data_IF_065559724276
#
_entry.id   IF_065559724276
#
_cell.length_a   1.000
_cell.length_b   1.000
_cell.length_c   1.000
_cell.angle_alpha   90.00
_cell.angle_beta   90.00
_cell.angle_gamma   90.00
#
_symmetry.space_group_name_H-M   'P 1'
#
loop_
_entity.id
_entity.type
_entity.pdbx_description
1 polymer ?
#
# COMPACT_ATOMS: atom_id res chain seq x y z
N UNK A 1 -51.42 -5.48 -16.31
CA UNK A 1 -51.65 -5.50 -14.95
C UNK A 1 -50.61 -5.20 -13.88
N UNK A 2 -51.03 -4.90 -12.92
CA UNK A 2 -50.01 -4.71 -11.87
C UNK A 2 -50.04 -6.02 -11.40
N UNK A 3 -48.28 -6.43 -11.13
CA UNK A 3 -48.89 -8.08 -10.00
C UNK A 3 -49.00 -7.58 -8.95
N UNK A 4 -49.79 -7.68 -8.05
CA UNK A 4 -50.30 -7.66 -6.83
C UNK A 4 -49.42 -8.57 -5.92
N UNK A 5 -48.83 -7.78 -4.95
CA UNK A 5 -47.61 -9.08 -3.92
C UNK A 5 -48.30 -9.23 -2.93
N UNK A 6 -48.05 -10.60 -2.63
CA UNK A 6 -48.69 -11.36 -1.37
C UNK A 6 -48.62 -10.54 -0.11
N UNK A 7 -47.79 -9.54 0.14
CA UNK A 7 -47.45 -8.76 2.08
C UNK A 7 -49.39 -7.63 1.46
N UNK A 8 -49.34 -7.33 0.12
CA UNK A 8 -50.29 -6.53 -0.11
C UNK A 8 -51.84 -6.86 0.28
N UNK A 9 -51.86 -8.24 0.40
CA UNK A 9 -53.44 -9.11 0.73
C UNK A 9 -53.42 -8.97 2.57
N UNK A 10 -54.16 -8.46 2.51
CA UNK A 10 -54.48 -7.93 4.26
C UNK A 10 -55.69 -9.07 4.74
N UNK A 11 -56.29 -9.51 3.69
CA UNK A 11 -57.31 -10.54 4.20
C UNK A 11 -56.79 -11.98 5.12
N UNK A 12 -57.71 -12.84 5.99
CA UNK A 12 -57.27 -13.25 6.80
C UNK A 12 -57.36 -14.89 6.27
N UNK A 13 -57.67 -15.14 4.85
CA UNK A 13 -57.68 -16.30 4.34
C UNK A 13 -56.17 -16.59 3.54
N UNK A 14 -55.93 -18.29 3.75
CA UNK A 14 -54.79 -18.12 3.57
C UNK A 14 -54.36 -18.21 1.77
N UNK A 15 -53.39 -18.27 1.43
CA UNK A 15 -53.15 -18.11 -0.11
C UNK A 15 -52.56 -19.61 -0.77
N UNK A 16 -53.26 -20.21 -1.61
CA UNK A 16 -52.53 -21.45 -1.88
C UNK A 16 -51.13 -21.59 -2.04
N UNK A 17 -51.02 -22.75 -0.66
CA UNK A 17 -49.65 -23.35 -0.63
C UNK A 17 -48.97 -22.33 0.61
N UNK A 18 -49.79 -21.89 1.71
CA UNK A 18 -49.23 -20.58 2.36
C UNK A 18 -48.85 -21.20 3.80
N UNK A 19 -47.70 -21.38 4.36
CA UNK A 19 -47.64 -21.87 5.88
C UNK A 19 -47.20 -20.70 6.28
N UNK A 20 -47.33 -20.75 7.52
CA UNK A 20 -47.21 -19.87 8.61
C UNK A 20 -46.49 -20.30 9.44
N UNK A 21 -45.08 -19.82 9.83
CA UNK A 21 -45.01 -20.25 11.30
C UNK A 21 -44.33 -18.72 12.50
N UNK A 22 -44.19 -18.83 13.12
CA UNK A 22 -44.16 -17.87 14.55
C UNK A 22 -42.58 -17.15 14.14
N UNK A 23 -42.79 -15.42 14.38
CA UNK A 23 -41.49 -14.98 14.46
C UNK A 23 -40.66 -15.25 15.39
N UNK A 24 -39.22 -15.64 14.98
CA UNK A 24 -37.96 -16.04 16.42
C UNK A 24 -37.71 -14.56 17.11
N UNK A 25 -37.87 -14.99 18.46
CA UNK A 25 -38.04 -13.53 19.39
C UNK A 25 -39.65 -12.57 19.41
N UNK A 26 -40.33 -13.02 19.07
CA UNK A 26 -41.54 -13.01 18.53
C UNK A 26 -43.05 -13.53 18.46
N UNK A 27 -42.77 -14.94 19.26
CA UNK A 27 -43.44 -16.51 19.51
C UNK A 27 -45.21 -15.96 19.25
N UNK A 28 -45.59 -15.71 20.48
CA UNK A 28 -46.32 -15.52 21.00
C UNK A 28 -47.12 -14.08 20.20
N UNK A 29 -46.42 -13.21 19.64
CA UNK A 29 -47.01 -11.76 18.81
C UNK A 29 -47.70 -11.73 17.37
N UNK A 30 -46.73 -12.86 16.71
CA UNK A 30 -46.50 -12.64 14.96
C UNK A 30 -46.47 -13.87 14.73
N UNK A 31 -46.80 -14.41 13.42
CA UNK A 31 -46.09 -14.95 12.49
C UNK A 31 -45.74 -14.54 11.25
N UNK A 32 -45.20 -14.97 10.61
CA UNK A 32 -44.74 -14.84 9.23
C UNK A 32 -44.44 -15.93 7.99
N UNK A 33 -45.44 -15.58 6.94
CA UNK A 33 -45.90 -16.71 5.99
C UNK A 33 -44.82 -16.60 5.45
N UNK A 34 -45.00 -18.00 4.23
CA UNK A 34 -44.09 -18.36 2.85
C UNK A 34 -44.00 -17.45 1.96
N UNK A 35 -44.97 -17.00 2.11
CA UNK A 35 -44.83 -15.75 0.91
C UNK A 35 -44.54 -14.47 1.17
N UNK A 36 -44.19 -14.34 2.38
CA UNK A 36 -44.10 -12.98 3.38
C UNK A 36 -44.82 -11.85 3.74
N UNK A 37 -46.34 -12.65 4.09
CA UNK A 37 -47.42 -12.01 5.17
C UNK A 37 -46.76 -12.32 6.59
N UNK A 38 -47.30 -10.96 7.44
CA UNK A 38 -47.12 -10.94 8.59
C UNK A 38 -48.44 -10.69 9.51
N UNK A 39 -48.88 -11.71 10.45
CA UNK A 39 -50.03 -12.08 10.64
C UNK A 39 -49.50 -11.69 12.26
N UNK A 40 -50.64 -10.63 12.70
CA UNK A 40 -50.18 -10.31 14.05
C UNK A 40 -51.03 -11.09 14.61
N UNK A 41 -51.04 -11.60 15.78
CA UNK A 41 -51.81 -12.90 17.07
C UNK A 41 -52.80 -11.52 17.48
N UNK A 42 -53.95 -12.50 17.94
CA UNK A 42 -54.79 -11.87 19.09
C UNK A 42 -54.29 -11.82 20.52
N UNK A 43 -54.33 -10.57 21.01
CA UNK A 43 -53.67 -10.49 22.50
C UNK A 43 -54.55 -9.63 22.91
N UNK A 44 -54.58 -9.77 24.71
CA UNK A 44 -55.28 -8.51 25.41
C UNK A 44 -54.30 -7.86 25.49
N UNK A 45 -54.32 -6.41 25.99
CA UNK A 45 -53.67 -5.29 26.12
C UNK A 45 -53.62 -4.76 27.29
N UNK A 46 -53.09 -4.38 28.45
CA UNK A 46 -53.37 -3.63 29.98
C UNK A 46 -52.79 -2.19 29.26
N UNK A 47 -54.31 -1.74 29.54
CA UNK A 47 -53.63 0.78 29.49
C UNK A 47 -53.29 0.68 30.93
N UNK A 48 -52.61 2.00 30.54
CA UNK A 48 -51.87 2.27 32.19
C UNK A 48 -53.06 2.52 32.90
N UNK A 49 -53.83 3.24 32.79
CA UNK A 49 -55.13 3.28 33.61
C UNK A 49 -56.18 1.87 33.66
N UNK A 50 -55.45 1.20 33.73
CA UNK A 50 -56.33 -0.62 34.27
C UNK A 50 -57.30 -0.92 33.13
N UNK A 51 -57.49 -0.67 31.87
CA UNK A 51 -58.27 -1.20 30.84
C UNK A 51 -57.65 -1.94 30.47
N UNK A 52 -58.80 -3.39 29.99
CA UNK A 52 -58.15 -4.28 29.26
C UNK A 52 -58.82 -3.78 27.72
N UNK A 53 -57.61 -4.00 26.87
CA UNK A 53 -57.90 -3.88 25.56
C UNK A 53 -57.32 -5.11 24.94
N UNK A 54 -58.80 -5.44 23.70
CA UNK A 54 -58.50 -6.63 22.85
C UNK A 54 -58.09 -6.42 21.67
N UNK A 55 -56.42 -6.72 21.37
CA UNK A 55 -56.57 -6.44 19.79
C UNK A 55 -56.69 -7.89 19.03
N UNK A 56 -57.22 -7.94 17.88
CA UNK A 56 -57.93 -9.10 17.39
C UNK A 56 -56.87 -9.47 16.08
N UNK A 57 -56.97 -10.71 15.72
CA UNK A 57 -55.86 -11.14 14.56
C UNK A 57 -55.63 -10.46 13.24
N UNK A 58 -55.06 -9.89 12.95
CA UNK A 58 -54.63 -8.75 11.53
C UNK A 58 -53.66 -9.60 10.99
N UNK A 59 -53.50 -9.34 9.68
CA UNK A 59 -52.92 -9.10 8.63
C UNK A 59 -52.00 -7.93 8.60
N UNK A 60 -50.51 -7.72 8.84
CA UNK A 60 -50.22 -6.54 8.92
C UNK A 60 -49.49 -5.73 6.94
N UNK A 61 -49.88 -4.62 7.00
CA UNK A 61 -49.37 -3.46 5.94
C UNK A 61 -48.00 -3.50 6.38
N UNK A 62 -46.99 -3.91 5.07
CA UNK A 62 -45.33 -3.59 5.93
C UNK A 62 -45.17 -2.68 5.14
N UNK A 63 -44.03 -1.58 4.84
CA UNK A 63 -43.91 -0.74 4.40
C UNK A 63 -42.65 -0.86 2.54
N UNK A 64 -42.86 -0.51 2.30
CA UNK A 64 -42.07 -0.78 1.09
C UNK A 64 -41.23 0.42 0.57
N UNK A 65 -39.84 0.50 1.07
CA UNK A 65 -38.75 1.14 1.01
C UNK A 65 -38.36 1.12 -0.34
N UNK A 66 -37.87 2.40 -1.41
CA UNK A 66 -37.66 2.74 -2.39
C UNK A 66 -36.51 3.36 -2.72
N UNK A 67 -35.12 2.56 -3.03
CA UNK A 67 -34.27 3.31 -3.13
C UNK A 67 -33.71 3.61 -4.56
N UNK A 68 -33.70 5.14 -5.16
CA UNK A 68 -33.05 5.23 -6.72
C UNK A 68 -31.61 5.38 -6.78
N UNK A 69 -31.28 4.17 -7.72
CA UNK A 69 -30.27 3.80 -8.17
C UNK A 69 -29.60 4.80 -9.43
N UNK A 70 -28.46 6.12 -9.15
CA UNK A 70 -28.22 7.08 -10.04
C UNK A 70 -27.72 6.21 -11.32
N UNK A 71 -26.75 5.18 -11.24
CA UNK A 71 -26.12 4.17 -12.35
C UNK A 71 -26.77 3.59 -13.53
N UNK A 72 -27.70 2.76 -12.66
CA UNK A 72 -28.43 1.92 -13.23
C UNK A 72 -30.18 2.66 -13.78
N UNK A 73 -29.65 3.73 -13.52
CA UNK A 73 -31.47 4.63 -13.69
C UNK A 73 -32.80 4.11 -13.56
N UNK A 74 -32.91 2.84 -12.01
CA UNK A 74 -33.54 1.84 -11.64
C UNK A 74 -33.62 2.10 -10.10
N UNK A 75 -34.53 1.56 -9.82
CA UNK A 75 -35.32 1.71 -8.45
C UNK A 75 -34.80 0.23 -7.81
N UNK A 76 -34.44 0.07 -6.02
CA UNK A 76 -33.95 -1.12 -5.95
C UNK A 76 -35.42 -0.72 -4.32
N UNK A 77 -35.71 -2.21 -4.08
CA UNK A 77 -37.21 -1.91 -3.19
C UNK A 77 -36.68 -2.74 -2.12
N UNK A 78 -37.04 -2.78 -1.14
CA UNK A 78 -36.97 -3.20 0.03
C UNK A 78 -38.37 -3.45 0.72
N UNK A 79 -38.82 -4.56 1.63
CA UNK A 79 -40.36 -4.41 2.17
C UNK A 79 -39.46 -4.71 3.61
N UNK A 80 -40.33 -3.94 4.53
CA UNK A 80 -39.87 -3.75 5.79
C UNK A 80 -41.31 -3.70 6.68
N UNK A 81 -41.41 -4.36 8.04
CA UNK A 81 -42.08 -4.33 8.79
C UNK A 81 -41.64 -4.47 10.32
N UNK A 82 -42.39 -3.31 11.43
CA UNK A 82 -42.38 -2.74 12.49
C UNK A 82 -42.66 -4.01 13.23
N UNK A 83 -42.37 -4.52 14.14
CA UNK A 83 -43.06 -5.42 15.22
C UNK A 83 -42.84 -4.72 16.49
N UNK A 84 -44.00 -5.09 17.29
CA UNK A 84 -44.18 -3.87 18.58
C UNK A 84 -44.08 -5.27 19.77
N UNK A 85 -43.28 -5.38 20.45
CA UNK A 85 -43.20 -5.86 21.46
C UNK A 85 -42.31 -4.79 22.58
N UNK A 86 -43.06 -5.23 24.08
CA UNK A 86 -43.25 -4.33 25.22
C UNK A 86 -43.52 -2.80 25.02
N UNK A 87 -44.05 -2.41 24.16
CA UNK A 87 -43.95 -1.02 23.73
C UNK A 87 -43.38 -0.70 22.57
N UNK A 88 -41.83 -1.43 22.52
CA UNK A 88 -40.73 -0.83 21.35
C UNK A 88 -41.07 -1.26 20.07
N UNK A 89 -41.02 -0.91 19.27
CA UNK A 89 -40.70 -1.00 17.94
C UNK A 89 -39.57 -1.50 17.19
N UNK A 90 -39.66 -2.88 16.56
CA UNK A 90 -38.41 -3.15 15.82
C UNK A 90 -39.02 -3.42 14.19
N UNK A 91 -38.38 -2.53 13.55
CA UNK A 91 -38.17 -2.96 12.22
C UNK A 91 -37.60 -3.72 11.61
N UNK A 92 -38.21 -4.72 11.21
CA UNK A 92 -37.11 -5.80 10.39
C UNK A 92 -37.53 -5.96 8.92
N UNK A 93 -36.60 -6.04 8.22
CA UNK A 93 -36.78 -6.75 6.55
C UNK A 93 -37.28 -7.65 6.82
N UNK A 94 -38.71 -7.78 6.21
CA UNK A 94 -39.31 -8.80 6.04
C UNK A 94 -39.00 -10.14 5.77
N UNK A 95 -38.00 -9.98 3.84
CA UNK A 95 -37.23 -10.77 3.94
C UNK A 95 -36.12 -12.22 4.91
N UNK A 96 -35.88 -11.06 5.56
CA UNK A 96 -34.57 -11.92 6.00
C UNK A 96 -36.28 -12.93 7.30
N UNK A 97 -37.38 -12.27 7.62
CA UNK A 97 -37.95 -12.58 8.69
C UNK A 97 -38.44 -14.53 7.86
N UNK A 98 -38.87 -14.06 6.97
CA UNK A 98 -39.62 -15.14 5.98
C UNK A 98 -37.74 -15.69 5.70
N UNK A 99 -36.91 -15.63 5.55
CA UNK A 99 -35.45 -16.63 5.10
C UNK A 99 -35.35 -17.30 6.77
N UNK A 100 -35.42 -16.48 7.11
CA UNK A 100 -35.13 -17.40 9.10
C UNK A 100 -36.08 -18.80 9.36
N UNK A 101 -37.12 -18.48 9.16
CA UNK A 101 -38.27 -19.33 9.43
C UNK A 101 -38.64 -19.98 8.10
N UNK A 102 -38.29 -20.08 7.21
CA UNK A 102 -38.58 -21.25 5.91
C UNK A 102 -37.05 -21.78 5.47
N UNK A 103 -36.10 -20.58 5.13
CA UNK A 103 -35.19 -21.51 4.69
C UNK A 103 -34.03 -22.05 5.39
N UNK A 104 -33.29 -20.97 6.40
CA UNK A 104 -31.84 -21.66 7.23
C UNK A 104 -32.57 -20.85 8.21
N UNK A 105 -32.17 -21.03 9.84
CA UNK A 105 -31.78 -20.42 11.07
C UNK A 105 -30.85 -19.11 10.64
N UNK A 106 -31.39 -18.11 10.87
CA UNK A 106 -30.65 -16.93 10.47
C UNK A 106 -30.47 -15.78 12.36
N UNK A 107 -29.28 -15.22 12.41
CA UNK A 107 -29.53 -14.16 13.76
C UNK A 107 -30.01 -12.54 12.59
N UNK A 108 -31.31 -12.51 13.20
CA UNK A 108 -31.60 -11.48 13.18
C UNK A 108 -30.94 -9.86 13.49
N UNK A 109 -29.87 -10.34 14.26
CA UNK A 109 -28.57 -8.75 14.45
C UNK A 109 -27.63 -9.01 13.54
N UNK A 110 -27.26 -9.98 13.30
CA UNK A 110 -26.05 -10.18 12.06
C UNK A 110 -26.40 -9.52 10.89
N UNK A 111 -25.53 -8.62 10.56
CA UNK A 111 -25.39 -7.51 9.32
C UNK A 111 -24.66 -8.41 8.34
N UNK A 112 -23.71 -9.14 8.44
CA UNK A 112 -22.42 -9.84 7.76
C UNK A 112 -23.55 -10.62 6.88
N UNK A 113 -24.51 -11.55 6.82
CA UNK A 113 -25.35 -12.22 6.11
C UNK A 113 -26.58 -11.15 5.61
N UNK A 114 -26.48 -11.35 4.09
CA UNK A 114 -27.50 -10.21 3.35
C UNK A 114 -28.33 -11.27 2.61
N UNK A 115 -29.42 -11.05 2.56
CA UNK A 115 -30.80 -12.12 1.76
C UNK A 115 -30.67 -11.18 0.40
N UNK A 116 -30.12 -11.90 -0.43
CA UNK A 116 -30.99 -11.50 -2.18
C UNK A 116 -32.48 -12.42 -2.34
N UNK A 117 -32.12 -11.90 -3.40
CA UNK A 117 -33.64 -11.91 -4.37
C UNK A 117 -33.62 -12.50 -5.51
N UNK A 118 -33.57 -14.05 -6.22
CA UNK A 118 -33.31 -14.92 -7.18
C UNK A 118 -33.57 -13.89 -8.32
N UNK A 119 -34.98 -13.72 -8.52
CA UNK A 119 -35.19 -12.60 -9.96
C UNK A 119 -35.18 -11.61 -9.56
N UNK A 120 -34.64 -10.75 -8.94
CA UNK A 120 -33.59 -9.28 -8.61
C UNK A 120 -34.72 -8.55 -7.93
N UNK A 121 -36.26 -8.73 -8.21
CA UNK A 121 -37.69 -7.92 -7.46
C UNK A 121 -37.07 -8.28 -5.51
N UNK A 122 -36.91 -6.92 -5.13
CA UNK A 122 -37.01 -6.73 -3.28
C UNK A 122 -38.54 -6.95 -3.00
N UNK A 123 -39.41 -6.75 -3.65
CA UNK A 123 -40.93 -7.06 -3.46
C UNK A 123 -41.45 -8.10 -3.66
N UNK A 124 -40.33 -9.50 -3.98
CA UNK A 124 -41.42 -11.01 -4.45
C UNK A 124 -40.34 -11.51 -3.18
N UNK A 125 -41.39 -11.70 -2.08
CA UNK A 125 -40.91 -11.68 -0.49
C UNK A 125 -40.99 -13.67 -0.39
N UNK A 126 -41.28 -14.61 -1.48
CA UNK A 126 -41.63 -15.51 -1.20
C UNK A 126 -40.06 -16.52 -1.32
N UNK A 127 -39.82 -17.55 0.24
CA UNK A 127 -39.05 -18.24 0.86
C UNK A 127 -38.08 -18.97 -1.00
N UNK A 128 -39.17 -19.42 -1.68
CA UNK A 128 -37.80 -19.98 -2.54
C UNK A 128 -37.05 -19.05 -3.59
N UNK A 129 -37.56 -17.53 -3.81
CA UNK A 129 -36.98 -16.39 -3.97
C UNK A 129 -36.01 -16.24 -3.61
N UNK A 130 -35.70 -16.80 -1.82
CA UNK A 130 -34.71 -15.97 -1.36
C UNK A 130 -33.45 -16.39 -1.45
N UNK A 131 -32.32 -16.02 -0.65
CA UNK A 131 -31.23 -16.63 -0.76
C UNK A 131 -29.93 -15.93 0.22
N UNK A 132 -29.24 -16.54 1.04
CA UNK A 132 -27.84 -15.91 1.79
C UNK A 132 -27.33 -15.45 0.29
N UNK A 133 -26.50 -14.19 1.12
CA UNK A 133 -25.17 -14.10 -0.26
C UNK A 133 -24.57 -12.89 1.21
N UNK A 134 -23.18 -12.83 0.90
CA UNK A 134 -22.39 -11.40 1.35
C UNK A 134 -22.06 -10.59 0.33
N UNK A 135 -21.59 -9.52 0.96
CA UNK A 135 -21.18 -8.15 0.43
C UNK A 135 -20.76 -8.17 -0.71
N UNK A 136 -19.58 -8.93 -0.52
CA UNK A 136 -18.67 -9.39 -1.74
C UNK A 136 -19.50 -10.00 -3.14
N UNK A 137 -19.83 -10.73 -2.72
CA UNK A 137 -20.88 -11.43 -4.04
C UNK A 137 -22.29 -10.60 -4.17
N UNK A 138 -22.71 -9.83 -3.49
CA UNK A 138 -23.50 -8.62 -3.97
C UNK A 138 -23.13 -7.69 -5.15
N UNK A 139 -21.92 -6.86 -4.58
CA UNK A 139 -20.74 -6.16 -5.33
C UNK A 139 -20.60 -6.40 -6.26
N UNK A 140 -19.55 -7.84 -6.59
CA UNK A 140 -19.68 -8.58 -7.95
C UNK A 140 -20.37 -8.20 -8.63
N UNK A 141 -21.38 -8.84 -8.17
CA UNK A 141 -22.97 -9.06 -8.93
C UNK A 141 -23.64 -8.07 -9.44
N UNK A 142 -23.12 -6.57 -8.67
CA UNK A 142 -24.02 -5.37 -9.18
C UNK A 142 -23.07 -4.40 -10.17
N UNK A 143 -21.71 -4.73 -10.14
CA UNK A 143 -20.56 -4.71 -10.99
C UNK A 143 -20.98 -5.20 -12.46
N UNK A 144 -20.92 -6.46 -12.72
CA UNK A 144 -21.76 -7.48 -13.53
C UNK A 144 -22.64 -7.16 -14.08
N UNK A 145 -23.60 -6.50 -13.35
CA UNK A 145 -24.85 -5.98 -13.53
C UNK A 145 -24.63 -4.11 -14.30
N UNK A 146 -23.49 -4.12 -14.12
CA UNK A 146 -23.39 -2.77 -14.24
C UNK A 146 -24.33 -1.54 -13.33
N UNK A 147 -24.37 -2.11 -12.39
CA UNK A 147 -25.54 -1.17 -11.35
C UNK A 147 -24.71 -0.57 -9.94
N UNK A 148 -23.30 -1.01 -10.36
CA UNK A 148 -22.63 -0.19 -9.42
C UNK A 148 -21.10 0.22 -10.42
N UNK A 149 -20.55 1.53 -10.15
CA UNK A 149 -19.74 1.92 -10.96
C UNK A 149 -18.49 2.03 -10.00
N UNK A 150 -17.34 1.41 -10.25
CA UNK A 150 -15.62 1.57 -10.05
C UNK A 150 -15.66 2.76 -10.60
N UNK A 151 -14.83 4.12 -9.72
CA UNK A 151 -13.99 4.93 -10.14
C UNK A 151 -12.96 5.03 -10.37
N UNK A 152 -12.50 3.80 -10.24
CA UNK A 152 -11.30 3.02 -10.16
C UNK A 152 -10.57 2.93 -11.37
N UNK A 153 -11.38 2.84 -12.91
CA UNK A 153 -10.88 2.74 -13.74
C UNK A 153 -10.27 4.11 -13.95
N UNK A 154 -9.29 4.41 -13.52
CA UNK A 154 -8.51 5.55 -13.52
C UNK A 154 -7.31 4.98 -14.57
N UNK A 155 -7.14 5.61 -15.54
CA UNK A 155 -6.14 5.18 -16.49
C UNK A 155 -4.84 5.43 -15.77
N UNK A 156 -3.69 4.66 -16.11
CA UNK A 156 -2.32 4.32 -15.28
C UNK A 156 -1.56 4.27 -16.71
N UNK A 157 -0.25 5.38 -16.23
CA UNK A 157 0.58 5.25 -17.50
C UNK A 157 2.50 4.67 -16.50
N UNK A 158 2.72 3.68 -17.44
CA UNK A 158 4.26 3.17 -16.84
C UNK A 158 5.54 3.99 -17.22
N UNK A 159 6.59 4.10 -16.80
CA UNK A 159 7.15 4.91 -17.33
C UNK A 159 8.70 4.30 -17.18
N UNK A 160 9.74 4.14 -17.55
CA UNK A 160 11.08 4.07 -17.10
C UNK A 160 12.00 4.71 -16.19
N UNK A 161 12.95 4.56 -15.81
CA UNK A 161 13.74 5.05 -14.74
C UNK A 161 14.38 6.81 -15.15
N UNK A 162 13.94 6.62 -16.28
CA UNK A 162 14.40 8.18 -16.98
C UNK A 162 13.04 8.60 -16.63
N UNK A 163 11.64 8.51 -16.25
CA UNK A 163 10.01 9.40 -16.99
C UNK A 163 10.34 9.06 -18.22
N UNK A 164 10.44 8.25 -19.30
CA UNK A 164 10.28 8.14 -20.52
C UNK A 164 8.79 7.19 -20.55
N UNK A 165 7.32 7.45 -21.21
CA UNK A 165 6.22 6.69 -21.04
C UNK A 165 6.56 5.13 -21.91
N UNK A 166 6.28 4.15 -20.89
CA UNK A 166 6.83 3.03 -21.73
C UNK A 166 4.81 2.48 -22.47
N UNK A 167 4.29 2.49 -21.49
CA UNK A 167 2.71 2.19 -21.77
C UNK A 167 1.55 3.04 -20.87
N UNK A 168 -0.03 2.66 -21.48
CA UNK A 168 -0.96 3.43 -20.68
C UNK A 168 -1.83 1.83 -20.54
N UNK A 169 -2.31 2.21 -19.86
CA UNK A 169 -3.42 0.92 -19.14
C UNK A 169 -4.70 1.30 -19.12
N UNK A 170 -6.15 0.77 -19.07
CA UNK A 170 -7.13 1.99 -19.20
C UNK A 170 -7.50 1.70 -16.97
N UNK A 171 -7.01 0.72 -16.55
CA UNK A 171 -6.78 0.47 -15.29
C UNK A 171 -5.79 -0.66 -14.35
N UNK A 172 -5.67 -0.01 -13.36
CA UNK A 172 -4.77 -0.61 -12.35
C UNK A 172 -4.67 -2.28 -12.47
N UNK A 173 -5.85 -3.30 -12.53
CA UNK A 173 -6.10 -4.36 -12.68
C UNK A 173 -5.78 -5.07 -14.14
N UNK A 174 -6.02 -3.77 -15.73
CA UNK A 174 -5.27 -4.10 -16.67
C UNK A 174 -3.67 -4.14 -16.46
N UNK A 175 -3.38 -3.11 -16.34
CA UNK A 175 -1.87 -2.89 -15.57
C UNK A 175 -1.41 -4.16 -14.81
N UNK A 176 -1.88 -4.49 -14.16
CA UNK A 176 -1.24 -5.85 -13.40
C UNK A 176 -1.64 -7.74 -14.04
N UNK A 177 -2.73 -7.62 -14.31
CA UNK A 177 -2.83 -8.43 -15.54
C UNK A 177 -1.77 -8.19 -16.45
N UNK A 178 -1.61 -7.30 -17.51
CA UNK A 178 -0.48 -7.63 -18.67
C UNK A 178 0.47 -7.59 -18.30
N UNK A 179 1.23 -7.17 -16.80
CA UNK A 179 2.57 -7.20 -16.41
C UNK A 179 2.99 -8.28 -15.57
N UNK A 180 1.82 -9.06 -15.34
CA UNK A 180 2.04 -10.61 -13.96
C UNK A 180 2.38 -9.38 -12.61
N UNK A 181 1.92 -8.23 -12.36
CA UNK A 181 2.09 -7.35 -10.98
C UNK A 181 0.98 -7.62 -10.24
N UNK A 182 0.97 -7.27 -8.78
CA UNK A 182 0.35 -7.26 -7.87
C UNK A 182 -0.14 -5.91 -8.03
N UNK A 183 -1.69 -5.91 -7.67
CA UNK A 183 -2.02 -4.22 -7.97
C UNK A 183 -1.90 -3.49 -7.07
N UNK A 184 -2.17 -3.77 -5.49
CA UNK A 184 -1.78 -3.00 -4.59
C UNK A 184 -0.53 -2.30 -4.74
N UNK A 185 0.52 -3.51 -5.11
CA UNK A 185 1.88 -2.59 -5.36
C UNK A 185 2.02 -1.73 -6.57
N UNK A 186 1.17 -1.89 -7.36
CA UNK A 186 1.29 -0.73 -8.53
C UNK A 186 0.29 0.51 -7.69
N UNK A 187 -0.42 0.37 -6.73
CA UNK A 187 -1.48 1.61 -6.52
C UNK A 187 -0.55 1.95 -5.56
N UNK A 188 0.31 1.28 -4.69
CA UNK A 188 1.06 1.92 -3.86
C UNK A 188 1.90 2.97 -4.48
N UNK A 189 2.77 2.64 -5.50
CA UNK A 189 3.68 3.12 -6.40
C UNK A 189 3.03 4.58 -6.88
N UNK A 190 1.67 4.11 -7.47
CA UNK A 190 1.49 5.35 -7.63
C UNK A 190 0.82 6.47 -6.60
N UNK A 191 0.44 6.34 -5.84
CA UNK A 191 0.46 6.84 -4.23
C UNK A 191 1.34 7.61 -3.64
N UNK A 192 2.38 6.68 -3.54
CA UNK A 192 3.15 6.87 -2.77
C UNK A 192 4.48 7.98 -3.66
N UNK A 193 4.94 7.67 -4.42
CA UNK A 193 5.63 8.01 -5.69
C UNK A 193 6.87 7.25 -5.65
N UNK A 194 6.87 5.45 -5.19
CA UNK A 194 7.20 5.04 -5.29
C UNK A 194 8.12 4.47 -6.80
N UNK A 195 8.82 3.43 -6.98
CA UNK A 195 9.08 2.80 -8.16
C UNK A 195 8.26 0.90 -8.04
N UNK A 196 7.80 0.70 -8.56
CA UNK A 196 7.04 -0.80 -8.49
C UNK A 196 7.99 -1.76 -9.54
N UNK A 197 8.92 -2.45 -8.94
CA UNK A 197 9.55 -3.73 -9.94
C UNK A 197 10.06 -3.23 -11.19
N UNK A 198 11.28 -1.40 -10.81
CA UNK A 198 12.11 -1.13 -11.65
C UNK A 198 10.88 -0.09 -12.49
N UNK A 199 9.64 0.12 -12.70
CA UNK A 199 9.24 1.48 -13.73
C UNK A 199 8.32 2.32 -12.32
N UNK A 200 8.37 3.42 -12.82
CA UNK A 200 7.60 4.62 -12.30
C UNK A 200 5.87 4.61 -12.93
N UNK A 201 5.22 5.16 -11.78
CA UNK A 201 3.42 4.71 -11.95
C UNK A 201 2.94 6.39 -11.78
N UNK A 202 2.01 6.62 -12.32
CA UNK A 202 1.49 8.03 -12.65
C UNK A 202 -0.11 7.61 -12.99
N UNK A 203 -0.83 7.91 -11.85
CA UNK A 203 -2.71 7.92 -12.70
C UNK A 203 -2.82 8.86 -13.75
N UNK A 204 -3.52 8.64 -14.97
CA UNK A 204 -3.80 9.43 -16.05
C UNK A 204 -3.07 9.21 -17.40
N UNK A 205 -3.18 9.45 -18.38
CA UNK A 205 -2.68 9.20 -19.34
C UNK A 205 -1.58 10.27 -19.72
N UNK A 206 -0.64 10.43 -19.16
CA UNK A 206 0.25 11.58 -19.19
C UNK A 206 1.87 11.14 -20.06
N UNK A 207 2.04 11.80 -21.27
CA UNK A 207 3.15 11.26 -22.16
C UNK A 207 4.75 11.98 -21.47
N UNK A 208 4.52 12.04 -20.42
CA UNK A 208 6.06 12.66 -19.54
C UNK A 208 6.02 12.44 -17.76
N UNK A 209 6.59 11.74 -17.30
CA UNK A 209 6.38 11.52 -15.79
C UNK A 209 6.70 12.93 -15.32
N UNK A 210 5.58 13.45 -14.32
CA UNK A 210 5.42 14.28 -13.56
C UNK A 210 6.61 14.03 -11.93
N UNK A 211 7.66 14.82 -12.01
CA UNK A 211 8.58 14.41 -11.01
C UNK A 211 8.17 15.16 -9.71
N UNK A 212 7.53 16.10 -9.58
CA UNK A 212 6.81 16.46 -8.35
C UNK A 212 5.74 15.69 -7.68
N UNK A 213 6.10 14.13 -8.30
CA UNK A 213 4.85 13.30 -7.61
C UNK A 213 5.73 12.14 -7.08
N UNK A 214 7.28 12.46 -6.89
CA UNK A 214 8.52 11.80 -6.09
C UNK A 214 8.21 12.08 -4.75
N UNK A 215 8.19 11.39 -3.74
CA UNK A 215 8.79 11.46 -2.26
C UNK A 215 10.25 11.84 -2.30
N UNK A 216 10.28 13.29 -1.61
CA UNK A 216 11.30 13.78 -1.09
C UNK A 216 12.07 12.85 -0.16
N UNK A 217 12.49 11.99 -1.31
CA UNK A 217 13.99 10.96 -0.86
C UNK A 217 14.51 10.64 -2.00
N UNK A 218 14.12 11.94 -2.59
CA UNK A 218 15.09 12.14 -3.71
C UNK A 218 14.98 13.54 -3.68
N UNK A 219 15.80 14.34 -2.17
CA UNK A 219 16.38 15.34 -2.51
C UNK A 219 18.11 15.18 -2.64
N UNK A 220 17.65 15.23 -4.05
CA UNK A 220 18.80 15.80 -5.01
C UNK A 220 19.77 17.09 -4.36
N UNK A 221 19.69 16.88 -3.01
CA UNK A 221 19.46 18.31 -1.93
C UNK A 221 21.48 18.47 -1.44
N UNK A 222 21.73 19.11 -2.22
CA UNK A 222 22.86 20.35 -1.48
C UNK A 222 22.43 19.90 0.15
N UNK A 223 22.59 19.22 0.46
CA UNK A 223 22.51 19.60 2.37
C UNK A 223 24.10 19.73 2.78
N UNK A 224 24.56 21.43 2.64
CA UNK A 224 25.39 22.01 3.77
C UNK A 224 25.78 21.05 4.99
N UNK A 225 26.71 20.11 4.93
CA UNK A 225 27.52 19.33 6.29
C UNK A 225 28.75 19.58 5.78
N UNK A 226 29.36 20.11 4.75
CA UNK A 226 30.61 20.49 4.87
C UNK A 226 30.89 22.30 5.75
N UNK A 227 30.83 21.87 6.68
CA UNK A 227 30.84 22.52 7.66
C UNK A 227 32.44 22.62 8.33
N UNK A 228 33.49 22.96 7.56
CA UNK A 228 35.01 23.28 8.25
C UNK A 228 34.78 24.66 7.09
N UNK A 229 34.84 26.19 8.01
CA UNK A 229 35.09 27.22 7.67
C UNK A 229 36.30 27.18 6.42
N UNK A 230 35.88 27.30 5.62
CA UNK A 230 36.72 27.98 3.96
C UNK A 230 35.70 27.99 3.00
N UNK A 231 35.55 29.60 2.53
CA UNK A 231 34.57 30.47 1.88
C UNK A 231 35.48 29.81 0.30
N UNK A 232 35.68 29.12 -0.15
CA UNK A 232 36.14 29.03 -1.82
C UNK A 232 35.25 28.32 -2.63
N UNK A 233 35.02 29.16 -3.87
CA UNK A 233 34.38 29.43 -5.11
C UNK A 233 34.55 27.58 -5.62
N UNK A 234 33.37 27.19 -5.66
CA UNK A 234 32.40 25.64 -6.58
C UNK A 234 33.78 25.27 -7.48
N UNK A 235 34.86 25.89 -8.11
CA UNK A 235 35.69 25.57 -8.51
C UNK A 235 37.25 24.37 -8.43
N UNK A 236 36.93 24.52 -7.17
CA UNK A 236 38.39 23.75 -6.07
C UNK A 236 37.84 23.04 -5.06
N UNK A 237 36.87 22.62 -5.32
CA UNK A 237 36.45 20.79 -4.56
C UNK A 237 36.42 19.91 -4.87
N UNK A 238 37.36 19.36 -4.19
CA UNK A 238 38.18 17.65 -4.54
C UNK A 238 37.23 16.73 -5.03
N UNK A 239 37.50 16.36 -6.04
CA UNK A 239 36.53 14.58 -6.80
C UNK A 239 35.91 14.47 -6.01
N UNK A 240 36.67 13.56 -4.82
CA UNK A 240 35.86 12.94 -3.79
C UNK A 240 34.23 13.81 -3.01
N UNK A 241 34.19 15.06 -3.31
CA UNK A 241 32.98 15.48 -2.75
C UNK A 241 32.02 15.74 -3.78
N UNK A 242 32.02 15.32 -4.91
CA UNK A 242 31.13 15.37 -5.67
C UNK A 242 30.28 14.11 -5.80
N UNK A 243 29.36 14.47 -5.80
CA UNK A 243 28.09 13.38 -5.62
C UNK A 243 27.07 13.12 -7.15
N UNK A 244 27.92 13.65 -8.19
CA UNK A 244 27.03 13.31 -9.53
C UNK A 244 27.16 12.15 -9.64
N UNK A 245 26.56 11.75 -10.61
CA UNK A 245 27.06 10.25 -10.61
C UNK A 245 27.71 10.09 -12.75
N UNK A 246 27.38 11.54 -12.85
CA UNK A 246 28.43 11.92 -14.43
C UNK A 246 30.10 11.43 -14.06
N UNK A 247 30.07 10.70 -15.05
CA UNK A 247 31.63 10.40 -15.27
C UNK A 247 32.73 11.56 -15.27
N UNK A 248 33.46 11.91 -14.71
CA UNK A 248 34.80 13.27 -15.34
C UNK A 248 35.63 12.89 -15.99
N UNK A 249 35.65 13.93 -17.22
CA UNK A 249 36.73 13.51 -17.81
C UNK A 249 38.60 13.04 -17.29
N UNK A 250 38.67 11.92 -17.89
CA UNK A 250 40.37 11.42 -17.44
C UNK A 250 39.59 10.41 -16.31
N UNK A 251 38.22 10.07 -15.51
CA UNK A 251 38.10 9.40 -14.69
C UNK A 251 37.92 7.93 -15.35
N UNK A 252 38.57 6.89 -14.23
CA UNK A 252 38.60 4.94 -14.44
C UNK A 252 38.20 4.93 -13.39
N UNK A 253 37.09 3.78 -13.37
CA UNK A 253 36.62 3.05 -12.32
C UNK A 253 37.01 2.17 -12.51
N UNK A 254 37.14 1.24 -11.23
CA UNK A 254 37.62 0.16 -11.04
C UNK A 254 36.59 -0.84 -9.74
N UNK A 255 36.66 -2.40 -10.21
CA UNK A 255 35.75 -2.73 -9.07
C UNK A 255 36.34 -2.52 -7.22
N UNK A 256 35.90 -2.80 -6.18
CA UNK A 256 36.17 -2.33 -4.60
C UNK A 256 36.27 -3.93 -4.86
N UNK A 257 37.85 -4.64 -4.42
CA UNK A 257 38.40 -5.37 -3.93
C UNK A 257 37.30 -6.27 -2.61
N UNK A 258 36.78 -7.42 -2.79
CA UNK A 258 35.80 -7.79 -2.15
C UNK A 258 34.38 -7.97 -2.07
N UNK A 259 33.89 -6.71 -2.93
CA UNK A 259 32.60 -5.90 -2.94
C UNK A 259 32.78 -5.93 -4.93
N UNK A 260 33.13 -7.01 -5.44
CA UNK A 260 32.96 -7.03 -6.97
C UNK A 260 31.16 -6.74 -7.34
N UNK A 261 30.97 -6.87 -8.63
CA UNK A 261 29.63 -6.06 -8.73
C UNK A 261 28.89 -5.50 -7.74
N UNK A 262 28.95 -5.10 -6.98
CA UNK A 262 28.21 -4.30 -5.56
C UNK A 262 28.96 -2.71 -5.40
N UNK A 263 30.28 -2.53 -5.51
CA UNK A 263 30.77 -1.17 -5.53
C UNK A 263 32.24 -0.93 -6.52
N UNK A 264 32.08 0.45 -6.91
CA UNK A 264 33.74 1.29 -7.78
C UNK A 264 34.39 2.02 -7.26
N UNK A 265 35.60 2.36 -7.27
CA UNK A 265 36.41 3.17 -6.64
C UNK A 265 36.66 3.60 -8.08
N UNK A 266 37.05 4.89 -8.02
CA UNK A 266 37.90 5.82 -8.91
C UNK A 266 39.37 6.00 -8.38
N UNK A 267 40.08 6.51 -9.71
CA UNK A 267 41.44 7.02 -9.48
C UNK A 267 41.38 8.25 -9.30
N UNK A 268 40.20 9.11 -9.03
CA UNK A 268 39.99 10.22 -8.32
C UNK A 268 39.53 10.50 -7.08
N UNK A 269 39.38 9.14 -6.17
CA UNK A 269 38.91 8.85 -5.00
C UNK A 269 37.20 8.76 -4.61
N UNK A 270 36.77 8.46 -6.15
CA UNK A 270 34.90 8.57 -5.25
C UNK A 270 34.62 7.16 -5.47
N UNK A 271 33.76 7.06 -4.82
CA UNK A 271 33.52 5.47 -4.75
C UNK A 271 31.68 5.51 -4.88
N UNK A 272 31.47 4.27 -5.74
CA UNK A 272 29.99 4.43 -6.75
C UNK A 272 29.78 2.70 -5.97
N UNK A 273 28.14 3.04 -5.68
CA UNK A 273 27.47 1.94 -5.46
C UNK A 273 27.01 1.65 -6.53
N UNK A 274 26.69 0.56 -6.92
CA UNK A 274 26.01 0.11 -8.37
C UNK A 274 24.66 -0.41 -7.99
N UNK A 275 23.65 -0.80 -9.02
CA UNK A 275 22.22 -0.26 -8.74
C UNK A 275 21.81 -2.08 -8.40
N UNK A 276 20.89 -2.53 -7.24
CA UNK A 276 20.69 -3.73 -6.81
C UNK A 276 19.17 -3.09 -6.37
N UNK A 277 18.49 -4.85 -6.22
CA UNK A 277 17.51 -4.93 -5.88
C UNK A 277 17.63 -5.48 -4.67
N UNK A 278 16.82 -5.16 -3.19
CA UNK A 278 16.53 -5.85 -1.86
C UNK A 278 16.09 -7.04 -2.23
N UNK A 279 17.22 -7.83 -1.07
CA UNK A 279 16.74 -9.21 -1.35
C UNK A 279 15.54 -9.50 -0.09
N UNK A 280 15.01 -8.58 0.44
CA UNK A 280 13.84 -8.63 0.96
C UNK A 280 12.31 -8.92 0.14
N UNK A 281 11.50 -9.53 1.24
CA UNK A 281 10.18 -9.71 0.83
C UNK A 281 9.19 -8.65 0.11
N UNK A 282 9.53 -7.16 -0.19
CA UNK A 282 9.11 -6.00 -1.02
C UNK A 282 10.01 -5.56 -2.34
N UNK A 283 11.48 -6.60 -2.33
CA UNK A 283 12.04 -6.45 -3.12
C UNK A 283 12.07 -5.16 -3.98
N UNK A 284 12.68 -3.84 -3.24
CA UNK A 284 13.20 -2.31 -3.12
C UNK A 284 14.41 -2.52 -4.04
N UNK A 285 14.30 -2.11 -5.19
CA UNK A 285 15.22 -1.58 -6.25
C UNK A 285 15.58 0.26 -5.45
N UNK A 286 17.80 -0.21 -5.78
CA UNK A 286 18.42 1.01 -5.26
C UNK A 286 19.01 1.31 -6.58
N UNK A 287 18.84 2.56 -7.14
CA UNK A 287 19.84 3.23 -7.91
C UNK A 287 21.30 3.06 -7.78
N UNK A 288 21.95 2.96 -8.67
CA UNK A 288 23.48 3.65 -8.95
C UNK A 288 23.38 4.85 -8.18
N UNK A 289 24.54 5.13 -7.42
CA UNK A 289 25.07 6.29 -6.29
C UNK A 289 26.24 6.65 -6.31
N UNK A 290 26.80 8.01 -6.00
CA UNK A 290 27.99 8.32 -5.63
C UNK A 290 28.01 7.73 -4.30
N UNK A 291 28.89 7.23 -3.18
CA UNK A 291 28.45 7.46 -1.71
C UNK A 291 29.73 8.58 -1.33
N UNK A 292 28.73 9.31 -0.68
CA UNK A 292 29.63 10.29 0.37
C UNK A 292 30.34 9.62 1.43
N UNK A 293 31.82 10.24 1.36
CA UNK A 293 32.62 9.91 1.86
C UNK A 293 32.45 10.87 3.60
N UNK A 294 33.06 9.88 4.84
CA UNK A 294 33.04 10.66 5.77
C UNK A 294 34.66 10.60 6.72
N UNK A 295 34.91 11.76 7.17
CA UNK A 295 35.73 11.91 8.00
C UNK A 295 36.10 11.39 9.41
N UNK A 296 37.56 10.45 9.29
CA UNK A 296 37.48 9.98 10.72
C UNK A 296 38.33 10.88 11.54
N UNK A 297 37.91 11.00 12.38
CA UNK A 297 38.30 12.05 13.44
C UNK A 297 38.86 11.17 14.59
N UNK A 298 40.08 11.80 14.84
CA UNK A 298 40.90 10.65 15.82
C UNK A 298 40.67 12.05 17.47
N UNK A 299 40.47 10.96 18.28
CA UNK A 299 41.06 11.59 19.52
C UNK A 299 41.98 11.52 19.91
N UNK A 300 42.92 13.03 19.29
CA UNK A 300 44.18 13.32 19.54
C UNK A 300 44.70 14.61 20.49
N UNK A 301 45.47 14.83 21.30
CA UNK A 301 45.46 16.25 21.81
C UNK A 301 45.84 17.39 20.66
N UNK A 302 46.83 16.45 20.34
CA UNK A 302 47.67 17.82 18.93
C UNK A 302 46.84 18.62 17.72
N UNK A 303 46.70 19.94 17.30
CA UNK A 303 46.46 20.63 16.31
C UNK A 303 46.40 20.13 15.20
N UNK A 304 47.64 19.18 14.89
CA UNK A 304 46.93 18.69 13.62
C UNK A 304 46.23 17.45 13.32
N UNK A 305 45.15 17.75 13.37
CA UNK A 305 43.67 17.09 12.49
C UNK A 305 43.83 17.10 10.86
N UNK A 306 44.59 15.97 10.92
CA UNK A 306 44.55 15.57 9.53
C UNK A 306 43.76 14.38 9.74
N UNK A 307 41.87 14.82 9.08
CA UNK A 307 41.02 13.70 8.96
C UNK A 307 40.78 12.88 7.65
N UNK A 308 41.34 11.35 7.70
CA UNK A 308 41.27 10.32 6.67
C UNK A 308 39.79 10.32 6.39
N UNK A 309 39.69 10.41 5.02
CA UNK A 309 38.34 9.83 4.37
C UNK A 309 38.20 8.65 3.99
N UNK A 310 36.93 8.06 4.73
CA UNK A 310 36.31 6.67 5.18
C UNK A 310 34.78 6.61 4.10
N UNK A 311 34.64 5.16 3.40
CA UNK A 311 33.92 5.08 3.22
C UNK A 311 32.94 3.47 3.94
N UNK A 312 31.59 3.65 4.10
CA UNK A 312 31.07 2.50 4.64
C UNK A 312 30.43 1.56 3.25
N UNK A 313 30.38 0.40 3.36
CA UNK A 313 30.51 -0.86 2.42
C UNK A 313 29.26 -1.69 3.18
N UNK A 314 28.69 -2.24 2.47
CA UNK A 314 27.64 -3.45 2.91
C UNK A 314 27.67 -4.53 1.70
N UNK A 315 27.57 -6.01 2.53
CA UNK A 315 27.89 -7.29 1.66
C UNK A 315 26.77 -8.14 2.78
N UNK A 316 26.14 -8.86 2.30
CA UNK A 316 25.34 -9.96 3.23
C UNK A 316 24.76 -9.39 4.69
N UNK A 317 24.47 -8.14 4.76
CA UNK A 317 23.83 -7.11 5.88
C UNK A 317 25.01 -6.94 6.79
N UNK A 318 26.59 -6.86 6.69
CA UNK A 318 27.55 -6.44 7.59
C UNK A 318 27.96 -5.08 6.85
N UNK A 319 28.40 -4.32 8.07
CA UNK A 319 28.78 -2.67 7.42
C UNK A 319 30.05 -2.70 7.74
N UNK A 320 31.09 -2.55 7.03
CA UNK A 320 32.62 -2.14 7.52
C UNK A 320 32.81 -0.90 6.56
N UNK A 321 33.93 -0.08 7.20
CA UNK A 321 34.43 1.13 7.05
C UNK A 321 36.14 1.05 6.44
N UNK A 322 36.21 1.64 5.51
CA UNK A 322 37.47 1.74 4.61
C UNK A 322 37.89 2.87 4.33
N UNK A 323 39.37 3.09 4.16
CA UNK A 323 40.24 4.09 4.09
C UNK A 323 39.97 4.07 2.49
N UNK A 324 39.78 5.29 1.56
CA UNK A 324 39.66 5.67 0.52
C UNK A 324 40.99 5.45 0.00
N UNK A 325 41.88 6.34 0.39
CA UNK A 325 43.22 6.15 -0.06
C UNK A 325 43.51 5.32 -0.23
N UNK A 326 43.58 4.33 0.93
CA UNK A 326 44.68 3.21 0.68
C UNK A 326 44.09 2.10 -0.37
N UNK A 327 42.43 2.20 -1.04
CA UNK A 327 42.38 1.63 -1.85
C UNK A 327 42.77 2.11 -3.51
N UNK A 328 42.65 3.44 -3.57
CA UNK A 328 42.94 4.26 -4.79
C UNK A 328 44.28 4.01 -5.39
N UNK A 329 45.21 4.28 -4.19
CA UNK A 329 46.84 3.65 -4.15
C UNK A 329 46.70 2.20 -4.64
N UNK A 330 46.48 1.45 -4.24
CA UNK A 330 46.27 -0.12 -4.37
C UNK A 330 46.10 -0.15 -5.86
N UNK A 331 45.19 0.05 -6.25
CA UNK A 331 44.66 0.10 -7.51
C UNK A 331 44.92 0.91 -8.72
N UNK A 332 45.52 1.92 -8.33
CA UNK A 332 45.43 2.98 -9.66
C UNK A 332 47.37 3.04 -9.50
N UNK A 333 48.23 3.39 -8.58
CA UNK A 333 49.29 3.19 -8.41
C UNK A 333 50.36 2.21 -8.40
N UNK A 334 50.19 1.23 -7.22
CA UNK A 334 51.04 0.09 -7.07
C UNK A 334 50.43 -1.17 -5.87
N UNK A 335 50.08 -1.74 -6.39
CA UNK A 335 49.45 -3.03 -5.37
C UNK A 335 50.77 -3.25 -4.30
N UNK A 336 49.61 -3.53 -3.15
CA UNK A 336 50.40 -3.94 -1.66
C UNK A 336 49.55 -4.35 -0.62
N UNK A 337 49.82 -5.20 0.59
CA UNK A 337 48.92 -5.89 1.32
C UNK A 337 48.10 -4.40 1.99
N UNK A 338 47.21 -4.33 1.50
CA UNK A 338 46.49 -3.90 2.62
C UNK A 338 45.82 -4.12 3.97
N UNK A 339 45.53 -5.18 4.36
CA UNK A 339 46.11 -5.62 5.49
C UNK A 339 47.56 -4.83 6.64
N UNK A 340 48.71 -4.87 6.37
CA UNK A 340 49.53 -4.42 6.60
C UNK A 340 49.53 -2.88 7.44
N UNK A 341 49.40 -2.73 8.81
CA UNK A 341 49.33 -2.34 9.33
C UNK A 341 50.73 -0.59 9.50
N UNK A 342 51.44 -1.64 9.48
CA UNK A 342 52.95 -0.69 8.50
C UNK A 342 53.10 0.29 7.68
N UNK A 343 52.61 -0.18 6.30
CA UNK A 343 52.32 0.65 5.35
C UNK A 343 51.55 1.53 5.25
N UNK A 344 51.92 2.97 5.48
CA UNK A 344 50.60 4.04 5.24
C UNK A 344 51.01 4.98 3.99
N UNK A 345 49.11 5.20 3.47
CA UNK A 345 49.29 5.71 2.41
C UNK A 345 49.52 7.52 2.89
N UNK A 346 49.94 7.99 2.24
CA UNK A 346 50.45 9.69 2.37
C UNK A 346 50.16 10.49 1.68
N UNK A 347 49.89 11.62 1.48
CA UNK A 347 49.49 13.20 0.71
C UNK A 347 50.35 13.76 0.46
N UNK A 348 50.95 14.07 -1.07
CA UNK A 348 51.80 14.45 -1.58
C UNK A 348 51.58 16.35 -1.23
N UNK A 349 50.20 16.76 -1.09
CA UNK A 349 50.18 17.94 -1.30
C UNK A 349 49.60 18.51 0.37
N UNK A 350 49.60 17.30 1.66
CA UNK A 350 49.58 17.42 2.61
C UNK A 350 47.31 17.52 2.87
N UNK A 351 46.81 17.44 1.84
CA UNK A 351 45.33 17.36 2.19
C UNK A 351 44.65 15.85 1.71
N UNK A 352 44.25 15.47 2.78
CA UNK A 352 43.88 14.46 3.02
C UNK A 352 42.51 14.28 1.91
N UNK A 353 41.59 15.77 1.41
CA UNK A 353 40.72 15.12 0.68
C UNK A 353 40.84 15.33 -1.02
N UNK A 354 42.29 15.61 -0.77
CA UNK A 354 43.08 15.22 -2.42
C UNK A 354 43.25 13.54 -2.66
N UNK A 355 42.39 12.75 -3.18
CA UNK A 355 42.43 11.71 -2.85
C UNK A 355 42.78 11.53 -4.70
N UNK A 356 43.07 12.10 -5.59
CA UNK A 356 43.89 11.71 -6.50
C UNK A 356 45.20 10.73 -6.42
N UNK A 357 44.67 9.51 -7.20
CA UNK A 357 45.85 8.39 -7.43
C UNK A 357 47.36 9.04 -7.88
N UNK A 358 47.48 10.34 -8.26
CA UNK A 358 48.78 10.76 -8.29
C UNK A 358 49.56 11.72 -7.34
N UNK A 359 48.93 12.07 -6.35
CA UNK A 359 48.50 12.79 -5.14
C UNK A 359 49.26 12.22 -3.89
N UNK A 360 49.17 10.74 -4.17
CA UNK A 360 49.18 9.56 -3.14
C UNK A 360 50.43 8.88 -3.26
N UNK A 361 51.36 8.57 -2.00
CA UNK A 361 52.25 7.91 -1.85
C UNK A 361 52.36 6.80 -0.16
N UNK A 362 52.98 5.89 -0.58
CA UNK A 362 53.41 4.88 0.41
C UNK A 362 54.51 5.18 0.93
N UNK A 363 54.18 5.27 2.27
CA UNK A 363 55.68 5.12 3.71
C UNK A 363 55.51 4.31 4.53
N UNK A 364 56.40 3.51 4.62
CA UNK A 364 56.67 2.42 5.37
C UNK A 364 56.91 3.36 6.78
N UNK A 365 56.63 2.69 8.12
CA UNK A 365 56.69 3.04 9.57
C UNK A 365 58.19 2.79 9.95
N UNK A 366 59.29 3.12 10.14
CA UNK A 366 60.12 2.72 10.44
C UNK A 366 59.92 2.56 12.35
N UNK A 367 60.26 1.09 12.44
CA UNK A 367 59.60 0.96 14.47
C UNK A 367 61.00 1.09 14.96
N UNK A 368 60.25 2.28 16.05
CA UNK A 368 61.20 2.64 16.88
C UNK A 368 61.65 1.32 18.11
N UNK A 369 63.13 1.17 17.52
CA UNK A 369 63.43 0.40 18.76
C UNK A 369 63.58 1.16 20.15
N UNK A 370 62.85 0.93 20.81
CA UNK A 370 63.34 1.80 22.30
C UNK A 370 64.58 1.11 22.77
N UNK A 371 65.79 2.04 22.04
CA UNK A 371 67.06 1.37 23.09
C UNK A 371 66.83 1.95 24.55
N UNK A 372 66.61 0.58 25.36
CA UNK A 372 66.76 1.24 27.01
C UNK A 372 68.52 0.48 27.29
N UNK A 373 68.89 1.61 26.83
CA UNK A 373 69.98 1.92 28.23
C UNK A 373 69.87 2.69 29.74
#
# INVERSE_FOLDING_TARGET
>A
MQQQYAYQDLFLRDRKRELWKPIAGFEDFYEVSSHGRIKSLSRKWMLPHGGIRNKPIQILSPRVVRRYNKQAADHSYSVIAPLYLEGIAYCHSVARLVYNAFVAPLDLKDRSTLICFKDGDGRNLNYRNLEASNISKILKRSYEKGRAFSETRKPISQFDTRGNLIATYASLSEAGAKNGFDVSSISSAVHNGNMCKGFLWQQGRAGKFRKGVLRKHIDLGLSTNFASGATTEPKHAPPAADLSPATRKGERWKDFPGYEGLYQISNMGRVKALGKVSEGNLKKWYPERIKMLTSKKRKSKSEDRTSALITTLCKGGKKKNYLVARYVYCLFVEAFDLSDPNLRVRYKDGDAHNLEYRNLYLKEIAIRHNKQD
#
